data_IF_466015147815
#
_entry.id   IF_466015147815
#
_cell.length_a   1.000
_cell.length_b   1.000
_cell.length_c   1.000
_cell.angle_alpha   90.00
_cell.angle_beta   90.00
_cell.angle_gamma   90.00
#
_symmetry.space_group_name_H-M   'P 1'
#
loop_
_entity.id
_entity.type
_entity.pdbx_description
1 polymer ?
#
# COMPACT_ATOMS: atom_id res chain seq x y z
N UNK A 1 66.50 55.92 -18.99
CA UNK A 1 67.06 55.23 -17.92
C UNK A 1 67.68 53.94 -18.05
N UNK A 2 68.69 53.58 -17.97
CA UNK A 2 69.49 52.26 -17.69
C UNK A 2 68.65 50.82 -17.69
N UNK A 3 68.61 50.05 -18.31
CA UNK A 3 70.05 48.97 -18.38
C UNK A 3 69.85 48.07 -17.18
N UNK A 4 69.71 46.73 -17.22
CA UNK A 4 70.59 45.78 -16.72
C UNK A 4 70.20 44.21 -17.66
N UNK A 5 71.16 43.78 -18.33
CA UNK A 5 71.19 42.61 -19.04
C UNK A 5 71.38 41.07 -17.86
N UNK A 6 71.25 40.05 -18.77
CA UNK A 6 71.25 38.60 -18.98
C UNK A 6 70.82 37.76 -18.34
N UNK A 7 70.12 36.41 -19.49
CA UNK A 7 70.45 35.54 -20.08
C UNK A 7 71.56 34.56 -18.72
N UNK A 8 70.50 33.54 -18.85
CA UNK A 8 70.68 32.43 -19.33
C UNK A 8 70.60 31.20 -18.85
N UNK A 9 70.33 29.97 -19.44
CA UNK A 9 70.24 28.15 -19.45
C UNK A 9 70.32 27.24 -18.21
N UNK A 10 69.78 26.62 -17.81
CA UNK A 10 69.91 24.93 -17.68
C UNK A 10 70.37 24.68 -16.41
N UNK A 11 70.64 23.70 -15.86
CA UNK A 11 69.39 22.30 -15.88
C UNK A 11 69.42 22.27 -14.14
N UNK A 12 69.10 20.91 -14.04
CA UNK A 12 68.00 20.51 -12.85
C UNK A 12 68.80 19.58 -11.61
N UNK A 13 68.61 19.89 -10.51
CA UNK A 13 68.96 19.36 -9.17
C UNK A 13 67.67 18.61 -8.28
N UNK A 14 67.94 17.36 -9.40
CA UNK A 14 67.54 16.10 -8.70
C UNK A 14 66.68 16.11 -7.25
N UNK A 15 65.71 15.68 -7.18
CA UNK A 15 64.74 15.90 -6.19
C UNK A 15 65.25 14.46 -4.99
N UNK A 16 65.88 14.65 -3.95
CA UNK A 16 66.45 13.59 -2.84
C UNK A 16 66.17 14.09 -1.76
N UNK A 17 65.01 13.55 -1.22
CA UNK A 17 64.02 13.65 -0.32
C UNK A 17 63.11 12.52 0.19
N UNK A 18 63.64 11.12 0.13
CA UNK A 18 63.21 10.20 0.94
C UNK A 18 62.39 10.88 2.45
N UNK A 19 61.63 9.27 2.50
CA UNK A 19 60.99 8.90 4.01
C UNK A 19 59.68 9.67 4.15
N UNK A 20 58.63 9.69 4.37
CA UNK A 20 57.69 8.98 5.11
C UNK A 20 56.43 7.94 4.78
N UNK A 21 56.91 6.78 4.73
CA UNK A 21 55.99 5.72 4.51
C UNK A 21 55.67 5.65 5.70
N UNK A 22 54.09 5.73 5.99
CA UNK A 22 53.93 5.19 7.23
C UNK A 22 52.92 4.28 6.68
N UNK A 23 53.18 3.45 6.76
CA UNK A 23 52.35 1.92 6.62
C UNK A 23 51.34 1.67 7.62
N UNK A 24 50.40 2.94 7.42
CA UNK A 24 49.13 2.51 7.94
C UNK A 24 48.62 0.87 7.61
N UNK A 25 49.06 -0.25 8.70
CA UNK A 25 48.65 -1.36 8.51
C UNK A 25 47.04 -1.31 8.85
N UNK A 26 46.57 -0.67 8.72
CA UNK A 26 44.52 -1.33 8.69
C UNK A 26 45.39 -2.93 8.35
N UNK A 27 44.34 -3.05 9.42
CA UNK A 27 44.06 -4.98 8.67
C UNK A 27 42.61 -4.16 7.85
N UNK A 28 42.54 -5.02 6.80
CA UNK A 28 41.68 -4.93 5.62
C UNK A 28 40.56 -6.25 6.81
N UNK A 29 40.17 -5.31 7.81
CA UNK A 29 38.91 -5.65 8.23
C UNK A 29 37.43 -5.26 7.19
N UNK A 30 37.27 -6.32 6.01
CA UNK A 30 36.22 -6.28 5.76
C UNK A 30 35.20 -6.18 6.35
N UNK A 31 34.91 -4.96 6.31
CA UNK A 31 33.75 -4.35 7.11
C UNK A 31 32.45 -5.26 6.32
N UNK A 32 31.97 -6.35 6.81
CA UNK A 32 30.66 -6.98 6.34
C UNK A 32 29.35 -5.84 5.50
N UNK A 33 29.77 -5.37 4.50
CA UNK A 33 28.80 -4.21 4.05
C UNK A 33 27.13 -4.52 4.31
N UNK A 34 26.68 -3.85 5.33
CA UNK A 34 25.03 -4.43 5.70
C UNK A 34 24.36 -5.23 4.56
N UNK A 35 24.12 -6.38 4.95
CA UNK A 35 23.11 -6.45 3.15
C UNK A 35 21.67 -5.70 3.66
N UNK A 36 21.30 -4.71 3.07
CA UNK A 36 20.37 -4.33 2.80
C UNK A 36 18.87 -5.23 2.80
N UNK A 37 18.08 -5.06 3.53
CA UNK A 37 16.78 -6.22 3.53
C UNK A 37 16.23 -5.72 2.16
N UNK A 38 15.74 -7.15 1.73
CA UNK A 38 14.93 -7.55 0.41
C UNK A 38 13.51 -6.66 0.49
N UNK A 39 13.03 -5.82 -0.16
CA UNK A 39 11.95 -5.17 -0.56
C UNK A 39 11.19 -6.64 -0.67
N UNK A 40 9.54 -6.74 -0.22
CA UNK A 40 8.48 -7.43 -0.39
C UNK A 40 7.42 -6.44 -0.82
N UNK A 41 6.68 -6.54 -2.01
CA UNK A 41 5.68 -5.77 -2.40
C UNK A 41 4.29 -6.69 -2.05
N UNK A 42 3.07 -5.89 -1.66
CA UNK A 42 1.85 -6.70 -1.67
C UNK A 42 0.66 -5.49 -2.49
N UNK A 43 -0.18 -6.16 -3.11
CA UNK A 43 -1.41 -5.91 -3.81
C UNK A 43 -2.30 -6.23 -2.81
N UNK A 44 -3.19 -5.09 -2.88
CA UNK A 44 -4.32 -5.40 -2.42
C UNK A 44 -4.98 -4.88 -3.60
N UNK A 45 -6.33 -5.77 -4.32
CA UNK A 45 -7.28 -5.87 -5.04
C UNK A 45 -8.74 -5.40 -4.68
N UNK A 46 -9.40 -5.01 -4.93
CA UNK A 46 -10.82 -4.83 -4.66
C UNK A 46 -11.36 -5.24 -5.85
N UNK A 47 -11.95 -6.74 -5.31
CA UNK A 47 -12.64 -7.56 -6.80
C UNK A 47 -14.01 -7.62 -6.88
N UNK A 48 -14.66 -7.78 -5.95
CA UNK A 48 -16.39 -7.50 -6.19
C UNK A 48 -16.68 -7.72 -5.15
N UNK A 49 -18.32 -7.68 -5.19
CA UNK A 49 -19.81 -6.70 -4.00
C UNK A 49 -20.75 -7.55 -4.45
N UNK A 50 -21.44 -7.90 -3.79
CA UNK A 50 -22.63 -8.19 -3.17
C UNK A 50 -23.58 -8.12 -2.65
N UNK A 51 -24.70 -8.33 -2.96
CA UNK A 51 -25.75 -7.63 -1.58
C UNK A 51 -27.16 -8.96 -1.75
N UNK A 52 -27.65 -8.78 -0.61
CA UNK A 52 -28.47 -9.59 -0.41
C UNK A 52 -29.55 -8.75 0.81
N UNK A 53 -30.94 -8.65 -0.03
CA UNK A 53 -31.90 -8.31 0.77
C UNK A 53 -32.98 -9.03 0.98
N UNK A 54 -33.56 -9.61 2.65
CA UNK A 54 -34.42 -9.94 3.25
C UNK A 54 -35.52 -9.31 3.95
N UNK A 55 -35.13 -8.15 3.76
CA UNK A 55 -36.47 -7.08 4.70
C UNK A 55 -37.47 -6.94 3.94
N UNK A 56 -37.95 -7.43 3.15
CA UNK A 56 -38.99 -7.45 2.80
C UNK A 56 -39.53 -6.57 1.83
N UNK A 57 -38.48 -5.13 1.94
CA UNK A 57 -39.47 -4.24 1.39
C UNK A 57 -38.53 -4.66 -0.22
N UNK A 58 -39.19 -4.13 -1.00
CA UNK A 58 -38.95 -4.46 -2.71
C UNK A 58 -39.78 -5.79 -3.32
N UNK A 59 -39.27 -5.88 -4.43
CA UNK A 59 -39.73 -6.88 -5.81
C UNK A 59 -38.98 -7.96 -5.57
N UNK A 60 -40.13 -9.10 -4.46
CA UNK A 60 -39.48 -10.19 -4.29
C UNK A 60 -38.56 -11.47 -5.17
N UNK A 61 -38.82 -10.68 -7.03
CA UNK A 61 -38.11 -11.06 -7.78
C UNK A 61 -36.49 -10.56 -8.38
N UNK A 62 -36.58 -9.36 -7.54
CA UNK A 62 -34.91 -8.68 -7.60
C UNK A 62 -34.84 -7.63 -6.58
N UNK A 63 -33.95 -7.87 -5.84
CA UNK A 63 -33.57 -7.22 -3.99
C UNK A 63 -32.36 -6.87 -4.43
N UNK A 64 -32.22 -6.00 -5.11
CA UNK A 64 -30.88 -4.91 -5.97
C UNK A 64 -31.03 -3.60 -5.14
N UNK A 65 -29.98 -3.20 -3.88
CA UNK A 65 -29.60 -2.33 -3.10
C UNK A 65 -28.92 -1.34 -3.92
N UNK A 66 -29.05 0.17 -3.97
CA UNK A 66 -28.16 0.69 -4.44
C UNK A 66 -27.02 1.46 -3.97
N UNK A 67 -26.04 1.15 -3.61
CA UNK A 67 -24.90 0.85 -2.86
C UNK A 67 -23.99 2.40 -3.05
N UNK A 68 -23.01 3.28 -2.20
CA UNK A 68 -22.08 4.15 -2.06
C UNK A 68 -21.31 3.87 -1.14
N UNK A 69 -20.49 4.95 -0.85
CA UNK A 69 -19.55 4.73 -0.09
C UNK A 69 -18.00 5.31 -0.57
N UNK A 70 -17.47 4.11 0.11
CA UNK A 70 -15.86 4.16 0.65
C UNK A 70 -15.21 3.06 0.77
N UNK A 71 -14.20 1.95 -0.02
CA UNK A 71 -13.40 0.94 0.40
C UNK A 71 -12.16 1.39 0.30
N UNK A 72 -11.44 1.17 1.48
CA UNK A 72 -9.78 1.68 1.35
C UNK A 72 -9.18 0.54 2.22
N UNK A 73 -7.89 0.81 2.11
CA UNK A 73 -6.53 -0.72 2.61
C UNK A 73 -5.70 0.65 3.05
N UNK A 74 -5.41 0.43 4.15
CA UNK A 74 -3.94 0.79 4.49
C UNK A 74 -3.05 -0.09 4.84
N UNK A 75 -1.62 0.38 4.84
CA UNK A 75 -0.12 -0.46 5.55
C UNK A 75 -0.13 0.38 6.47
N UNK A 76 -0.06 -0.44 7.75
CA UNK A 76 0.56 -0.22 9.12
C UNK A 76 2.23 -0.62 9.25
N UNK A 77 3.40 -0.09 9.30
CA UNK A 77 4.31 -0.48 9.57
C UNK A 77 4.46 0.02 11.11
N UNK A 78 5.15 -0.44 12.39
CA UNK A 78 4.63 0.31 13.71
C UNK A 78 3.74 1.13 13.81
N UNK A 79 3.90 2.73 13.71
CA UNK A 79 3.30 3.95 14.07
C UNK A 79 2.97 4.25 12.73
N UNK A 80 3.41 3.91 11.80
CA UNK A 80 3.78 4.81 10.27
C UNK A 80 2.33 3.94 9.90
N UNK A 81 1.30 4.67 9.43
CA UNK A 81 -0.13 4.35 8.61
C UNK A 81 0.07 5.42 6.98
N UNK A 82 0.10 4.00 5.70
CA UNK A 82 -0.41 4.56 4.45
C UNK A 82 -1.75 4.33 4.29
N UNK A 83 -2.40 4.96 3.48
CA UNK A 83 -3.92 4.36 3.98
C UNK A 83 -3.97 5.21 2.12
N UNK A 84 -4.89 4.13 1.19
CA UNK A 84 -5.47 4.08 -0.22
C UNK A 84 -6.74 3.39 -0.47
N UNK A 85 -6.93 4.93 -1.00
CA UNK A 85 -8.88 4.79 -1.45
C UNK A 85 -8.80 3.44 -2.75
N UNK A 86 -9.76 2.78 -2.75
CA UNK A 86 -9.62 1.75 -3.68
C UNK A 86 -10.32 1.71 -4.35
N UNK A 87 -12.06 2.41 -3.81
CA UNK A 87 -13.44 2.66 -4.37
C UNK A 87 -13.91 3.63 -3.73
N UNK A 88 -14.45 5.05 -4.13
CA UNK A 88 -15.15 5.99 -3.87
C UNK A 88 -16.26 6.33 -5.09
N UNK A 89 -17.40 5.76 -4.33
CA UNK A 89 -18.73 6.67 -5.21
C UNK A 89 -20.04 7.72 -4.23
N UNK A 90 -20.04 8.66 -5.23
CA UNK A 90 -21.00 9.35 -4.23
C UNK A 90 -22.26 9.04 -5.00
N UNK A 91 -23.04 9.89 -3.65
CA UNK A 91 -24.48 9.13 -3.66
C UNK A 91 -25.23 9.30 -5.04
N UNK A 92 -25.00 10.24 -5.50
CA UNK A 92 -25.57 10.86 -6.69
C UNK A 92 -24.96 9.60 -7.97
N UNK A 93 -23.71 8.86 -7.73
CA UNK A 93 -23.42 7.71 -8.40
C UNK A 93 -23.54 6.10 -7.89
N UNK A 94 -24.72 6.24 -7.26
CA UNK A 94 -24.74 4.90 -6.61
C UNK A 94 -24.78 3.69 -7.30
N UNK A 95 -24.35 2.36 -7.34
CA UNK A 95 -24.37 0.94 -7.90
C UNK A 95 -25.84 0.35 -7.11
N UNK A 96 -26.24 -0.04 -8.89
CA UNK A 96 -27.36 -1.25 -8.20
C UNK A 96 -26.48 -2.66 -7.96
N UNK A 97 -26.70 -3.08 -6.55
CA UNK A 97 -25.69 -4.37 -6.60
C UNK A 97 -26.94 -5.32 -5.98
N UNK A 98 -26.94 -7.20 -6.19
CA UNK A 98 -27.89 -8.03 -6.47
C UNK A 98 -27.22 -8.85 -5.61
N UNK A 99 -27.99 -9.73 -5.59
CA UNK A 99 -27.42 -11.50 -5.04
C UNK A 99 -26.04 -12.02 -6.03
N UNK A 100 -26.12 -11.50 -7.37
CA UNK A 100 -24.54 -12.05 -8.37
C UNK A 100 -23.77 -11.13 -8.24
N UNK A 101 -22.22 -11.60 -8.03
CA UNK A 101 -21.24 -10.75 -8.30
C UNK A 101 -21.22 -10.02 -9.30
N UNK A 102 -21.03 -8.12 -8.50
CA UNK A 102 -20.44 -7.44 -9.18
C UNK A 102 -19.31 -6.98 -9.44
N UNK A 103 -18.46 -7.06 -10.35
CA UNK A 103 -16.74 -6.72 -10.46
C UNK A 103 -16.66 -5.14 -9.94
N UNK A 104 -16.18 -5.00 -8.79
CA UNK A 104 -15.46 -3.77 -8.37
C UNK A 104 -13.75 -3.77 -9.23
N UNK A 105 -13.38 -2.76 -9.15
CA UNK A 105 -12.25 -2.28 -9.57
C UNK A 105 -11.25 -1.17 -8.65
N UNK A 106 -10.11 -1.46 -8.39
CA UNK A 106 -9.37 -0.66 -7.52
C UNK A 106 -7.90 -1.50 -7.05
N UNK A 107 -7.25 -0.96 -7.25
CA UNK A 107 -5.65 -1.42 -6.70
C UNK A 107 -4.54 -0.53 -5.49
N UNK A 108 -4.04 -1.01 -4.91
CA UNK A 108 -2.68 -0.78 -4.59
C UNK A 108 -1.91 -1.49 -4.46
N UNK A 109 -0.24 -1.11 -4.45
CA UNK A 109 0.76 -1.69 -4.35
C UNK A 109 1.57 -0.97 -2.93
N UNK A 110 1.61 -2.01 -1.83
CA UNK A 110 2.78 -1.59 -1.18
C UNK A 110 3.83 -2.41 -0.73
N UNK A 111 5.22 -1.63 -0.95
CA UNK A 111 6.43 -2.10 -0.27
C UNK A 111 6.75 -2.34 0.70
N UNK A 112 7.31 -3.11 1.25
CA UNK A 112 7.64 -3.46 2.84
C UNK A 112 8.88 -4.41 2.80
N UNK A 113 9.89 -3.58 3.67
CA UNK A 113 11.04 -4.13 4.01
C UNK A 113 11.05 -5.71 4.74
N UNK A 114 11.94 -6.34 4.18
CA UNK A 114 11.35 -8.00 4.92
C UNK A 114 11.89 -7.94 6.27
N UNK A 115 12.36 -7.60 6.86
CA UNK A 115 12.54 -7.35 8.39
C UNK A 115 11.65 -6.69 9.15
N UNK A 116 10.88 -5.91 8.29
CA UNK A 116 9.65 -5.12 8.92
C UNK A 116 8.24 -5.97 8.21
N UNK A 117 8.56 -7.01 7.84
CA UNK A 117 7.32 -8.09 7.83
C UNK A 117 6.48 -8.56 8.69
N UNK A 118 7.47 -8.89 10.38
CA UNK A 118 6.73 -9.11 11.45
C UNK A 118 5.85 -8.35 12.27
N UNK A 119 6.18 -6.55 11.71
CA UNK A 119 5.62 -5.72 12.49
C UNK A 119 4.59 -4.39 11.82
N UNK A 120 4.73 -5.53 10.62
CA UNK A 120 3.53 -4.41 9.49
C UNK A 120 1.76 -5.43 8.78
N UNK A 121 1.24 -4.99 9.07
CA UNK A 121 -0.32 -5.19 8.42
C UNK A 121 -1.06 -4.80 7.29
N UNK A 122 -1.89 -5.25 6.85
CA UNK A 122 -2.55 -4.24 6.22
C UNK A 122 -3.79 -4.75 6.33
N UNK A 123 -4.59 -3.73 6.26
CA UNK A 123 -6.30 -3.67 6.44
C UNK A 123 -6.81 -3.15 5.39
N UNK A 124 -7.98 -3.97 5.26
CA UNK A 124 -9.18 -3.67 4.59
C UNK A 124 -10.16 -3.08 4.81
N UNK A 125 -10.99 -2.06 4.75
CA UNK A 125 -12.14 -1.08 5.74
C UNK A 125 -12.95 -0.80 4.31
N UNK A 126 -13.77 -0.35 4.90
CA UNK A 126 -14.94 0.21 4.01
C UNK A 126 -16.05 0.83 4.83
N UNK A 127 -17.05 1.66 4.38
CA UNK A 127 -17.80 2.27 4.91
C UNK A 127 -19.23 2.45 3.92
N UNK A 128 -20.21 2.02 4.02
CA UNK A 128 -21.01 1.96 2.86
C UNK A 128 -22.23 2.40 3.51
N UNK A 129 -23.18 3.30 2.01
CA UNK A 129 -24.52 3.20 2.49
C UNK A 129 -25.34 3.00 1.31
N UNK A 130 -26.80 3.07 1.39
CA UNK A 130 -27.73 2.40 0.54
C UNK A 130 -28.62 3.91 0.23
N UNK A 131 -28.99 3.98 -0.67
CA UNK A 131 -30.16 4.94 -1.19
C UNK A 131 -30.94 4.61 -2.23
N UNK A 132 -32.00 4.36 -2.18
CA UNK A 132 -33.09 3.58 -3.35
C UNK A 132 -33.83 4.80 -4.30
N UNK A 133 -33.39 5.90 -4.20
CA UNK A 133 -34.03 6.89 -4.85
C UNK A 133 -35.39 7.36 -4.27
N UNK A 134 -35.70 7.14 -3.32
CA UNK A 134 -36.90 7.65 -2.49
C UNK A 134 -36.39 8.41 -1.38
N UNK A 135 -35.18 8.49 -1.30
CA UNK A 135 -34.18 9.86 -0.48
C UNK A 135 -34.71 9.76 0.94
N UNK A 136 -34.74 8.14 0.98
CA UNK A 136 -34.31 7.37 2.05
C UNK A 136 -32.64 7.06 2.48
N UNK A 137 -31.99 7.61 3.06
CA UNK A 137 -30.18 6.84 3.03
C UNK A 137 -30.26 6.02 4.42
N UNK A 138 -29.53 5.36 3.90
CA UNK A 138 -29.69 3.63 5.26
C UNK A 138 -28.38 3.30 5.04
N UNK A 139 -27.51 3.63 6.27
CA UNK A 139 -26.04 3.28 6.59
C UNK A 139 -26.30 1.53 6.36
N UNK A 140 -25.35 0.91 5.88
CA UNK A 140 -24.75 -0.37 5.80
C UNK A 140 -23.82 -0.87 6.35
N UNK A 141 -23.08 0.15 7.04
CA UNK A 141 -22.16 -0.10 8.06
C UNK A 141 -20.58 0.27 7.99
N UNK A 142 -19.62 0.21 8.86
CA UNK A 142 -18.34 0.30 8.43
C UNK A 142 -17.62 -0.61 9.49
N UNK A 143 -17.44 -1.36 8.68
CA UNK A 143 -16.30 -2.94 8.62
C UNK A 143 -14.88 -2.34 8.47
N UNK A 144 -14.36 -3.43 8.82
CA UNK A 144 -12.59 -3.47 8.49
C UNK A 144 -12.27 -4.81 9.13
N UNK A 145 -10.98 -5.20 8.29
CA UNK A 145 -10.18 -6.67 8.48
C UNK A 145 -8.45 -6.55 8.46
N UNK A 146 -7.78 -6.52 9.59
CA UNK A 146 -6.54 -6.55 9.67
C UNK A 146 -5.92 -8.07 9.87
N UNK A 147 -4.79 -7.98 9.23
CA UNK A 147 -3.90 -9.43 9.00
C UNK A 147 -2.57 -8.74 8.66
N UNK A 148 -1.40 -9.91 9.15
CA UNK A 148 0.10 -9.67 9.63
C UNK A 148 0.08 -9.87 8.44
N UNK A 149 1.61 -8.98 7.75
CA UNK A 149 1.94 -9.25 6.69
C UNK A 149 2.89 -10.63 6.18
N UNK A 150 3.21 -10.96 7.53
CA UNK A 150 4.38 -11.95 8.09
C UNK A 150 3.72 -13.38 7.89
N UNK A 151 1.72 -13.86 7.74
CA UNK A 151 0.90 -14.48 7.69
C UNK A 151 0.75 -14.78 5.99
N UNK A 152 1.17 -13.62 5.32
CA UNK A 152 0.54 -14.26 3.53
C UNK A 152 1.80 -14.45 2.78
N UNK A 153 1.95 -15.57 1.97
CA UNK A 153 2.81 -16.43 1.25
C UNK A 153 2.33 -16.79 0.14
N UNK A 154 1.10 -15.61 -0.44
CA UNK A 154 0.59 -15.91 -1.84
C UNK A 154 -0.56 -15.07 -1.71
N UNK A 155 -1.33 -15.75 -2.38
CA UNK A 155 -3.08 -14.65 -2.63
C UNK A 155 -3.61 -15.10 -1.81
N UNK A 156 -4.41 -14.55 -0.63
CA UNK A 156 -5.74 -14.71 0.24
C UNK A 156 -6.82 -13.33 -0.27
N UNK A 157 -7.77 -14.32 0.03
CA UNK A 157 -9.34 -13.26 -0.50
C UNK A 157 -9.38 -13.02 1.14
N UNK A 158 -10.52 -11.65 1.38
CA UNK A 158 -10.59 -10.77 2.96
C UNK A 158 -12.09 -10.47 2.22
N UNK A 159 -13.14 -10.63 3.12
CA UNK A 159 -14.51 -10.94 2.95
C UNK A 159 -14.71 -9.48 4.31
N UNK A 160 -15.41 -8.54 3.89
CA UNK A 160 -15.92 -7.70 4.46
C UNK A 160 -17.15 -8.17 4.80
N UNK A 161 -18.45 -7.60 5.67
CA UNK A 161 -19.57 -8.03 5.73
C UNK A 161 -20.05 -6.88 6.27
N UNK A 162 -21.06 -6.06 5.85
CA UNK A 162 -21.94 -4.93 5.87
C UNK A 162 -23.58 -5.75 6.33
N UNK A 163 -23.73 -5.49 7.74
CA UNK A 163 -25.39 -6.22 7.91
C UNK A 163 -25.91 -4.85 9.06
N UNK A 164 -26.28 -3.99 8.58
CA UNK A 164 -26.52 -2.71 8.66
C UNK A 164 -28.00 -2.53 7.70
N UNK A 165 -28.96 -1.95 8.06
CA UNK A 165 -29.90 -2.76 8.78
C UNK A 165 -29.77 -4.52 9.17
N UNK A 166 -30.71 -4.83 10.13
CA UNK A 166 -31.10 -5.86 10.04
C UNK A 166 -31.92 -6.46 8.88
N UNK A 167 -31.90 -7.35 7.76
CA UNK A 167 -32.15 -8.13 6.75
C UNK A 167 -31.73 -7.56 6.01
N UNK A 168 -30.96 -6.98 5.32
CA UNK A 168 -29.87 -6.47 4.36
C UNK A 168 -28.23 -6.95 4.68
N UNK A 169 -27.82 -7.65 3.47
CA UNK A 169 -26.07 -7.87 3.92
C UNK A 169 -25.44 -7.43 2.63
N UNK A 170 -24.34 -6.75 2.64
CA UNK A 170 -23.37 -6.42 1.50
C UNK A 170 -21.99 -7.23 1.93
N UNK A 171 -21.74 -7.77 0.49
CA UNK A 171 -20.13 -8.37 1.01
C UNK A 171 -19.53 -7.94 -0.50
N UNK A 172 -18.49 -7.38 0.30
CA UNK A 172 -17.61 -7.34 -0.30
C UNK A 172 -15.98 -7.85 -0.46
N UNK A 173 -15.23 -8.39 -1.27
CA UNK A 173 -14.08 -9.11 -1.22
C UNK A 173 -13.03 -8.24 -1.92
N UNK A 174 -11.86 -7.96 -0.98
CA UNK A 174 -10.97 -8.25 -1.27
C UNK A 174 -9.65 -9.25 -1.29
N UNK A 175 -8.59 -9.08 -2.40
CA UNK A 175 -7.76 -10.14 -2.50
C UNK A 175 -6.39 -9.48 -2.42
N UNK A 176 -5.42 -10.18 -0.96
CA UNK A 176 -4.08 -9.39 -0.98
C UNK A 176 -3.25 -10.58 -1.16
N UNK A 177 -2.19 -10.18 -2.64
CA UNK A 177 -1.10 -11.22 -3.14
C UNK A 177 0.01 -10.51 -2.97
N UNK A 178 0.83 -11.37 -2.05
CA UNK A 178 2.42 -11.04 -2.12
C UNK A 178 2.79 -11.31 -3.54
N UNK A 179 3.74 -10.31 -4.10
CA UNK A 179 4.49 -10.81 -5.24
C UNK A 179 5.93 -11.18 -5.21
#
# INVERSE_FOLDING_TARGET
>A
MKSIIQKLRMLPLLLLGMTLMTTISCSEDEAETPVEPEDISFRVSLTKIKATDTSGEGDANNVELEIYGDLTTSLTIGTTVDTRVLWSIAMDEAISVGQNDTQLIGEATFTVPEDQLSNSSITCAGELDENDGGGFFQFQGDESSTFTLAAINGTQDVELTFSEPAGQTVVVTFTVTRL
#
